data_IF_730484021853
#
_entry.id   IF_730484021853
#
_cell.length_a   1.000
_cell.length_b   1.000
_cell.length_c   1.000
_cell.angle_alpha   90.00
_cell.angle_beta   90.00
_cell.angle_gamma   90.00
#
_symmetry.space_group_name_H-M   'P 1'
#
loop_
_entity.id
_entity.type
_entity.pdbx_description
1 polymer ?
#
# COMPACT_ATOMS: atom_id res chain seq x y z
N UNK A 1 11.62 20.18 -19.44
CA UNK A 1 12.38 18.65 -21.15
C UNK A 1 10.48 18.49 -20.99
N UNK A 2 10.18 18.27 -22.16
CA UNK A 2 8.17 18.22 -22.01
C UNK A 2 8.71 17.14 -22.99
N UNK A 3 7.01 16.80 -23.78
CA UNK A 3 7.23 15.67 -24.99
C UNK A 3 8.18 15.15 -25.66
N UNK A 4 8.99 16.49 -25.88
CA UNK A 4 10.14 16.39 -26.79
C UNK A 4 11.37 14.98 -26.20
N UNK A 5 11.30 15.48 -24.59
CA UNK A 5 12.60 15.03 -24.33
C UNK A 5 12.10 13.62 -23.82
N UNK A 6 10.85 13.24 -23.80
CA UNK A 6 10.18 11.96 -22.86
C UNK A 6 10.11 11.29 -24.33
N UNK A 7 9.96 11.65 -25.64
CA UNK A 7 10.02 11.00 -26.55
C UNK A 7 11.11 10.56 -26.99
N UNK A 8 12.34 11.12 -26.47
CA UNK A 8 13.70 10.87 -27.06
C UNK A 8 13.76 9.78 -25.77
N UNK A 9 13.69 9.88 -25.15
CA UNK A 9 13.70 8.65 -23.67
C UNK A 9 13.28 7.47 -23.90
N UNK A 10 11.50 7.67 -24.60
CA UNK A 10 11.30 6.03 -25.06
C UNK A 10 11.82 5.74 -25.92
N UNK A 11 12.23 6.28 -27.15
CA UNK A 11 13.10 5.75 -28.08
C UNK A 11 14.57 5.44 -27.66
N UNK A 12 15.32 5.50 -26.64
CA UNK A 12 16.44 5.27 -26.37
C UNK A 12 16.52 4.00 -25.06
N UNK A 13 14.97 4.36 -24.73
CA UNK A 13 14.37 3.16 -23.97
C UNK A 13 14.16 1.13 -24.46
N UNK A 14 13.74 1.82 -26.28
CA UNK A 14 13.66 0.69 -26.77
C UNK A 14 14.93 -0.39 -27.24
N UNK A 15 16.43 0.03 -27.26
CA UNK A 15 17.42 -0.42 -27.26
C UNK A 15 18.11 -0.57 -25.86
N UNK A 16 17.43 -0.10 -24.53
CA UNK A 16 18.30 -0.05 -23.23
C UNK A 16 18.28 -1.32 -22.88
N UNK A 17 18.97 -1.96 -22.43
CA UNK A 17 19.18 -3.05 -21.70
C UNK A 17 19.48 -3.29 -20.43
N UNK A 18 19.46 -2.80 -19.52
CA UNK A 18 20.28 -2.28 -18.33
C UNK A 18 19.43 -1.45 -17.11
N UNK A 19 18.57 -0.38 -17.70
CA UNK A 19 17.76 0.28 -17.19
C UNK A 19 16.68 -0.48 -16.59
N UNK A 20 16.39 -0.41 -15.28
CA UNK A 20 15.40 -0.96 -14.50
C UNK A 20 14.34 -0.17 -14.19
N UNK A 21 14.39 0.81 -13.97
CA UNK A 21 13.48 2.11 -13.29
C UNK A 21 13.45 3.50 -13.94
N UNK A 22 13.08 3.97 -14.45
CA UNK A 22 12.71 5.46 -15.12
C UNK A 22 11.56 6.23 -14.61
N UNK A 23 11.94 7.60 -13.89
CA UNK A 23 10.84 8.49 -13.24
C UNK A 23 11.51 9.81 -14.07
N UNK A 24 10.38 10.47 -14.52
CA UNK A 24 9.84 11.28 -15.12
C UNK A 24 8.36 12.30 -14.83
N UNK A 25 8.52 12.04 -13.69
CA UNK A 25 6.77 12.72 -13.07
C UNK A 25 6.77 13.73 -13.55
N UNK A 26 7.91 14.81 -13.05
CA UNK A 26 7.78 16.58 -12.95
C UNK A 26 8.50 16.69 -14.03
N UNK A 27 8.12 16.29 -15.14
CA UNK A 27 8.94 16.67 -16.57
C UNK A 27 7.63 17.39 -17.14
N UNK A 28 6.27 17.53 -16.96
CA UNK A 28 5.10 18.78 -17.40
C UNK A 28 5.12 17.99 -19.28
N UNK A 29 4.68 16.49 -18.63
CA UNK A 29 3.97 15.74 -19.67
C UNK A 29 2.65 15.84 -20.46
N UNK A 30 2.63 15.53 -21.66
CA UNK A 30 1.26 15.30 -22.07
C UNK A 30 1.12 14.24 -22.34
N UNK A 31 -0.02 13.59 -23.28
CA UNK A 31 -1.01 11.89 -23.69
C UNK A 31 0.31 11.53 -24.79
N UNK A 32 0.90 12.63 -25.85
CA UNK A 32 2.14 12.01 -26.30
C UNK A 32 2.87 11.59 -26.49
N UNK A 33 3.13 11.83 -24.66
CA UNK A 33 4.45 10.83 -23.59
C UNK A 33 4.32 9.56 -23.65
N UNK A 34 2.74 9.21 -23.12
CA UNK A 34 1.73 8.42 -22.59
C UNK A 34 2.62 7.19 -23.86
N UNK A 35 1.48 7.37 -25.12
CA UNK A 35 1.81 6.50 -26.22
C UNK A 35 3.30 6.24 -26.97
N UNK A 36 4.11 7.23 -26.31
CA UNK A 36 5.38 7.19 -26.77
C UNK A 36 6.38 5.96 -25.88
N UNK A 37 6.16 6.34 -24.63
CA UNK A 37 5.89 4.80 -23.38
C UNK A 37 5.61 3.85 -23.86
N UNK A 38 4.32 3.82 -24.17
CA UNK A 38 3.52 2.38 -24.28
C UNK A 38 3.82 1.75 -25.20
N UNK A 39 4.52 2.52 -26.68
CA UNK A 39 5.40 1.69 -27.76
C UNK A 39 6.96 1.36 -26.97
N UNK A 40 7.40 1.73 -26.27
CA UNK A 40 8.45 1.59 -25.97
C UNK A 40 8.95 0.58 -24.88
N UNK A 41 8.00 0.28 -24.14
CA UNK A 41 7.85 -0.92 -23.20
C UNK A 41 6.88 -2.06 -23.92
N UNK A 42 6.58 -1.83 -25.02
CA UNK A 42 5.68 -3.22 -25.89
C UNK A 42 7.11 -4.05 -26.07
N UNK A 43 8.34 -3.29 -26.55
CA UNK A 43 9.60 -3.37 -27.14
C UNK A 43 10.40 -3.97 -26.10
N UNK A 44 10.47 -3.20 -25.15
CA UNK A 44 11.59 -4.06 -24.03
C UNK A 44 10.85 -3.80 -23.12
N UNK A 45 11.75 -5.61 -22.71
CA UNK A 45 10.98 -6.79 -21.43
C UNK A 45 11.88 -6.29 -20.26
N UNK A 46 12.84 -5.54 -20.30
CA UNK A 46 14.40 -5.18 -19.09
C UNK A 46 13.63 -4.32 -18.42
N UNK A 47 13.00 -3.14 -18.75
CA UNK A 47 12.87 -2.26 -17.39
C UNK A 47 11.45 -2.36 -16.88
N UNK A 48 11.64 -2.02 -15.55
CA UNK A 48 11.07 -2.81 -14.71
C UNK A 48 9.38 -1.77 -14.25
N UNK A 49 10.32 -0.54 -14.45
CA UNK A 49 9.32 0.65 -14.04
C UNK A 49 9.23 2.48 -14.58
N UNK A 50 8.76 2.67 -14.92
CA UNK A 50 8.58 4.02 -15.72
C UNK A 50 7.87 4.93 -15.00
N UNK A 51 7.81 6.05 -14.39
CA UNK A 51 6.59 6.53 -13.87
C UNK A 51 6.65 8.18 -14.59
N UNK A 52 5.74 8.06 -15.35
CA UNK A 52 5.45 9.61 -15.96
C UNK A 52 4.45 10.55 -14.64
N UNK A 53 4.31 10.31 -13.51
CA UNK A 53 3.94 11.33 -12.90
C UNK A 53 2.01 11.26 -12.78
N UNK A 54 1.58 12.30 -12.19
CA UNK A 54 0.16 12.68 -12.38
C UNK A 54 -0.14 13.52 -13.36
N UNK A 55 -0.51 12.72 -14.12
CA UNK A 55 -0.70 13.81 -15.62
C UNK A 55 -2.55 13.72 -15.68
N UNK A 56 -2.69 14.12 -16.85
CA UNK A 56 -4.42 14.79 -17.20
C UNK A 56 -4.54 13.85 -18.94
N UNK A 57 -4.31 12.81 -18.67
CA UNK A 57 -4.85 12.07 -19.47
C UNK A 57 -6.48 12.14 -19.98
N UNK A 58 -6.40 13.08 -21.15
CA UNK A 58 -7.99 13.06 -21.15
C UNK A 58 -8.91 12.16 -22.05
N UNK A 59 -10.25 12.22 -21.59
CA UNK A 59 -10.68 10.78 -22.14
C UNK A 59 -10.90 10.83 -23.60
N UNK A 60 -10.08 11.94 -24.72
CA UNK A 60 -10.28 11.82 -25.77
C UNK A 60 -8.96 10.76 -26.74
N UNK A 61 -8.06 10.57 -25.17
CA UNK A 61 -6.94 9.91 -26.01
C UNK A 61 -6.90 7.87 -25.86
N UNK A 62 -6.25 7.88 -27.14
CA UNK A 62 -6.44 6.03 -27.18
C UNK A 62 -5.24 5.30 -27.62
N UNK A 63 -4.65 4.12 -26.84
CA UNK A 63 -3.32 4.01 -26.80
C UNK A 63 -3.32 3.66 -28.48
N UNK A 64 -2.10 3.95 -28.90
CA UNK A 64 -1.76 3.82 -30.57
C UNK A 64 -1.37 2.44 -30.84
N UNK A 65 -1.11 1.86 -29.75
CA UNK A 65 -1.36 0.19 -29.60
C UNK A 65 -1.77 -0.57 -28.51
N UNK A 66 -2.40 -1.84 -28.74
CA UNK A 66 -3.50 -2.14 -27.63
C UNK A 66 -2.62 -2.72 -26.59
N UNK A 67 -3.23 -1.99 -25.10
CA UNK A 67 -2.41 -2.25 -23.85
C UNK A 67 -2.56 -3.95 -23.51
N UNK A 68 -1.40 -4.11 -23.11
CA UNK A 68 -1.03 -5.59 -22.32
C UNK A 68 -0.85 -5.02 -20.76
N UNK A 69 -1.15 -6.67 -20.18
CA UNK A 69 -0.78 -6.32 -18.66
C UNK A 69 1.06 -6.47 -18.45
N UNK A 70 0.96 -6.91 -18.94
CA UNK A 70 2.93 -6.31 -18.87
C UNK A 70 3.42 -4.74 -18.82
N UNK A 71 2.65 -3.98 -20.27
CA UNK A 71 2.74 -2.59 -20.27
C UNK A 71 2.12 -2.04 -18.61
N UNK A 72 1.23 -2.30 -18.88
CA UNK A 72 0.56 -1.23 -18.08
C UNK A 72 0.68 -1.34 -16.07
N UNK A 73 1.22 -3.03 -16.07
CA UNK A 73 1.75 -3.52 -14.92
C UNK A 73 3.52 -2.55 -14.35
N UNK A 74 4.09 -2.02 -15.51
CA UNK A 74 5.39 -0.96 -15.48
C UNK A 74 5.27 0.13 -15.82
N UNK A 75 3.83 0.58 -16.30
CA UNK A 75 3.78 2.03 -16.92
C UNK A 75 2.50 2.70 -15.69
N UNK A 76 3.71 3.87 -14.48
CA UNK A 76 2.31 4.13 -14.08
C UNK A 76 2.62 5.70 -14.59
N UNK A 77 1.19 5.42 -14.87
CA UNK A 77 0.17 6.58 -15.06
C UNK A 77 -1.12 7.23 -14.69
N UNK A 78 -1.74 8.03 -14.89
CA UNK A 78 -3.26 8.60 -14.59
C UNK A 78 -3.46 8.32 -15.80
N UNK A 79 -4.51 7.18 -15.93
CA UNK A 79 -4.92 6.10 -16.84
C UNK A 79 -6.41 7.31 -17.11
N UNK A 80 -7.04 7.64 -18.49
CA UNK A 80 -8.20 7.84 -18.30
C UNK A 80 -9.22 6.46 -18.28
N UNK A 81 -10.52 6.57 -18.53
CA UNK A 81 -11.56 5.42 -18.67
C UNK A 81 -11.05 4.23 -19.38
N UNK A 82 -10.40 4.42 -20.71
CA UNK A 82 -10.41 3.36 -21.58
C UNK A 82 -8.96 2.74 -21.28
N UNK A 83 -8.07 3.57 -21.51
CA UNK A 83 -7.00 2.97 -20.61
C UNK A 83 -7.22 1.70 -19.11
N UNK A 84 -7.96 2.61 -18.33
CA UNK A 84 -8.52 1.18 -17.42
C UNK A 84 -8.88 -0.28 -17.76
N UNK A 85 -10.15 0.29 -18.63
CA UNK A 85 -11.09 -0.94 -19.47
C UNK A 85 -9.87 -2.05 -20.53
N UNK A 86 -9.21 -1.50 -21.43
CA UNK A 86 -8.41 -2.04 -21.55
C UNK A 86 -7.41 -2.83 -20.86
N UNK A 87 -6.83 -2.25 -20.16
CA UNK A 87 -5.69 -2.47 -18.48
C UNK A 87 -6.55 -3.70 -17.89
N UNK A 88 -8.33 -3.89 -17.65
CA UNK A 88 -9.08 -4.80 -17.37
C UNK A 88 -8.77 -5.59 -18.30
N UNK A 89 -9.45 -5.45 -19.67
CA UNK A 89 -9.21 -6.49 -20.37
C UNK A 89 -8.45 -7.30 -20.35
N UNK A 90 -6.75 -7.01 -20.51
CA UNK A 90 -5.80 -7.87 -20.81
C UNK A 90 -5.25 -8.19 -19.51
N UNK A 91 -6.08 -7.87 -18.33
CA UNK A 91 -4.96 -8.76 -16.93
C UNK A 91 -4.71 -10.20 -17.48
N UNK A 92 -3.68 -11.06 -17.02
CA UNK A 92 -3.73 -11.96 -17.24
C UNK A 92 -4.47 -13.31 -15.42
N UNK A 93 -5.24 -14.27 -16.48
CA UNK A 93 -5.71 -15.13 -15.21
C UNK A 93 -4.92 -16.20 -14.76
N UNK A 94 -3.72 -16.20 -14.65
CA UNK A 94 -2.31 -16.48 -13.96
C UNK A 94 -0.97 -15.53 -13.69
N UNK A 95 -0.79 -15.24 -12.84
CA UNK A 95 -0.26 -14.00 -12.22
C UNK A 95 0.90 -14.55 -11.36
N UNK A 96 2.15 -15.05 -12.26
CA UNK A 96 3.10 -15.44 -11.64
C UNK A 96 3.76 -14.25 -10.95
N UNK A 97 3.34 -12.51 -10.89
CA UNK A 97 4.54 -11.90 -10.92
C UNK A 97 4.17 -10.81 -10.63
N UNK A 98 2.93 -10.08 -10.85
CA UNK A 98 2.61 -8.93 -9.98
C UNK A 98 2.19 -8.70 -8.52
N UNK A 99 3.91 -8.87 -7.88
CA UNK A 99 3.82 -8.38 -6.65
C UNK A 99 3.93 -6.87 -6.40
N UNK A 100 3.80 -6.10 -7.09
CA UNK A 100 3.47 -4.88 -6.75
C UNK A 100 2.58 -4.31 -7.94
N UNK A 101 1.65 -3.64 -7.84
CA UNK A 101 0.82 -2.53 -8.96
C UNK A 101 0.62 -1.59 -8.52
N UNK A 102 0.32 -0.63 -8.97
CA UNK A 102 -0.17 1.10 -9.25
C UNK A 102 -0.71 1.09 -10.22
N UNK A 103 -2.08 1.92 -10.07
CA UNK A 103 -3.19 2.03 -10.49
C UNK A 103 -3.33 3.71 -10.07
N UNK A 104 -3.27 4.52 -11.41
CA UNK A 104 -3.94 5.95 -10.76
C UNK A 104 -4.70 6.29 -12.43
N UNK A 105 -5.75 7.31 -11.72
CA UNK A 105 -7.35 7.24 -12.53
C UNK A 105 -7.03 9.08 -12.69
N UNK A 106 -7.77 9.78 -13.64
CA UNK A 106 -8.19 11.28 -14.01
C UNK A 106 -9.48 11.69 -13.31
N UNK A 107 -9.52 12.93 -12.85
CA UNK A 107 -10.89 13.39 -12.53
C UNK A 107 -11.97 12.71 -13.31
N UNK A 108 -12.12 12.59 -14.70
CA UNK A 108 -13.01 12.74 -15.28
C UNK A 108 -13.30 11.32 -15.88
N UNK A 109 -12.19 10.60 -15.50
CA UNK A 109 -12.67 8.99 -15.60
C UNK A 109 -14.19 8.68 -15.61
N UNK A 110 -14.52 7.50 -15.69
CA UNK A 110 -15.93 7.19 -15.75
C UNK A 110 -15.72 5.79 -14.37
N UNK A 111 -16.55 5.93 -13.81
CA UNK A 111 -17.18 5.18 -12.37
C UNK A 111 -16.36 3.63 -13.09
N UNK A 112 -17.27 3.10 -14.00
CA UNK A 112 -17.70 2.10 -14.65
C UNK A 112 -16.15 1.45 -14.48
N UNK A 113 -15.50 2.34 -15.34
CA UNK A 113 -14.56 2.14 -15.89
C UNK A 113 -13.16 1.44 -14.79
N UNK A 114 -13.33 2.43 -13.05
CA UNK A 114 -12.55 1.92 -12.24
C UNK A 114 -12.82 0.63 -11.58
N UNK A 115 -14.29 0.91 -11.80
CA UNK A 115 -15.26 -0.73 -10.82
C UNK A 115 -14.25 -1.69 -11.77
N UNK A 116 -14.49 -1.64 -13.36
CA UNK A 116 -14.17 -2.73 -13.78
C UNK A 116 -12.73 -3.26 -13.56
N UNK A 117 -11.85 -2.46 -13.54
CA UNK A 117 -10.58 -2.45 -13.09
C UNK A 117 -10.09 -2.94 -12.04
N UNK A 118 -11.17 -3.17 -10.96
CA UNK A 118 -10.99 -3.36 -9.67
C UNK A 118 -11.82 -4.81 -9.47
N UNK A 119 -12.76 -5.34 -10.44
CA UNK A 119 -12.91 -6.48 -10.49
C UNK A 119 -12.20 -7.48 -11.03
N UNK A 120 -11.27 -6.94 -12.36
CA UNK A 120 -10.50 -8.26 -13.06
C UNK A 120 -8.93 -8.36 -12.21
N UNK A 121 -8.87 -7.19 -11.15
CA UNK A 121 -7.39 -6.95 -10.24
C UNK A 121 -7.98 -7.98 -9.63
N UNK A 122 -9.25 -8.33 -8.71
CA UNK A 122 -10.14 -9.00 -7.67
C UNK A 122 -9.50 -10.50 -8.16
N UNK A 123 -9.94 -11.00 -9.48
CA UNK A 123 -9.67 -12.41 -9.65
C UNK A 123 -8.59 -12.57 -10.62
N UNK A 124 -7.87 -11.46 -10.99
CA UNK A 124 -6.30 -11.94 -11.76
C UNK A 124 -4.85 -11.85 -10.67
N UNK A 125 -5.26 -11.27 -9.58
CA UNK A 125 -4.33 -10.54 -8.77
C UNK A 125 -3.90 -11.15 -7.86
N UNK A 126 -3.57 -12.81 -7.56
CA UNK A 126 -3.55 -13.66 -6.39
C UNK A 126 -1.94 -13.23 -5.49
N UNK A 127 -1.10 -13.05 -6.15
CA UNK A 127 0.03 -12.89 -5.43
C UNK A 127 0.59 -11.52 -5.25
N UNK A 128 -0.73 -10.51 -5.51
CA UNK A 128 -0.06 -8.86 -5.02
C UNK A 128 0.19 -9.05 -4.00
N UNK A 129 1.37 -8.05 -3.42
CA UNK A 129 2.03 -7.48 -2.11
C UNK A 129 1.73 -6.21 -1.75
N UNK A 130 2.11 -5.43 -3.24
CA UNK A 130 2.33 -4.65 -2.89
C UNK A 130 1.07 -3.38 -3.81
N UNK A 131 0.11 -2.66 -3.56
CA UNK A 131 -1.13 -1.66 -3.84
C UNK A 131 -0.97 -0.52 -3.89
N UNK A 132 -0.71 0.37 -4.82
CA UNK A 132 -0.59 1.81 -4.74
C UNK A 132 -1.80 2.43 -5.73
N UNK A 133 -2.50 3.08 -5.01
CA UNK A 133 -3.77 3.98 -5.68
C UNK A 133 -3.26 4.99 -5.38
N UNK A 134 -3.69 5.72 -6.87
CA UNK A 134 -3.52 7.24 -6.91
C UNK A 134 -4.81 7.67 -7.37
N UNK A 135 -5.74 8.45 -6.50
CA UNK A 135 -7.28 8.69 -6.91
C UNK A 135 -7.49 10.26 -7.14
N UNK A 136 -7.96 10.82 -7.91
CA UNK A 136 -8.61 12.28 -7.86
C UNK A 136 -9.23 12.33 -6.47
N UNK A 137 -9.71 13.74 -6.03
CA UNK A 137 -10.00 14.24 -4.77
C UNK A 137 -11.55 12.86 -4.67
N UNK A 138 -12.88 12.98 -5.15
CA UNK A 138 -13.94 12.55 -5.27
C UNK A 138 -14.12 11.46 -5.87
N UNK A 139 -14.00 10.50 -5.26
CA UNK A 139 -13.92 8.70 -5.84
C UNK A 139 -15.25 8.66 -5.60
N UNK A 140 -16.50 8.20 -6.35
CA UNK A 140 -17.36 7.62 -6.23
C UNK A 140 -17.63 6.31 -5.46
N UNK A 141 -18.83 6.18 -4.09
CA UNK A 141 -19.40 5.38 -3.49
C UNK A 141 -18.85 3.65 -3.98
N UNK A 142 -19.09 3.54 -5.33
CA UNK A 142 -19.14 2.49 -5.99
C UNK A 142 -17.60 2.01 -6.15
N UNK A 143 -17.01 3.10 -6.57
CA UNK A 143 -15.13 2.43 -6.55
C UNK A 143 -14.98 1.91 -5.45
N UNK A 144 -15.17 2.99 -4.55
CA UNK A 144 -15.00 2.84 -2.80
C UNK A 144 -15.45 0.89 -2.83
N UNK A 145 -16.72 0.87 -3.02
CA UNK A 145 -17.05 -0.75 -2.92
C UNK A 145 -16.23 -1.52 -3.53
N UNK A 146 -15.96 -1.28 -5.19
CA UNK A 146 -15.21 -2.40 -5.67
C UNK A 146 -14.00 -2.39 -4.81
N UNK A 147 -13.08 -1.49 -4.86
CA UNK A 147 -11.95 -1.71 -4.00
C UNK A 147 -11.78 -2.02 -2.19
N UNK A 148 -12.81 -2.07 -1.67
CA UNK A 148 -12.86 -2.69 -0.55
C UNK A 148 -13.16 -4.17 -0.75
N UNK A 149 -13.73 -4.14 -1.90
CA UNK A 149 -14.06 -5.90 -2.30
C UNK A 149 -12.77 -6.09 -2.82
N UNK A 150 -12.06 -5.66 -3.44
CA UNK A 150 -10.58 -6.05 -3.90
C UNK A 150 -9.84 -6.46 -2.33
N UNK A 151 -9.95 -5.92 -1.32
CA UNK A 151 -9.32 -5.83 -0.33
C UNK A 151 -9.60 -6.80 0.78
N UNK A 152 -10.89 -6.98 0.75
CA UNK A 152 -11.67 -8.40 1.12
C UNK A 152 -11.08 -9.81 0.74
N UNK A 153 -11.13 -9.75 -0.54
CA UNK A 153 -10.69 -10.63 -1.71
C UNK A 153 -9.08 -10.92 -1.23
N UNK A 154 -8.43 -10.11 -1.18
CA UNK A 154 -6.58 -10.39 -1.06
C UNK A 154 -6.29 -10.95 -0.10
N UNK A 155 -5.50 -12.00 -0.01
CA UNK A 155 -4.50 -12.44 1.12
C UNK A 155 -3.08 -12.56 1.31
N UNK A 156 -2.67 -11.99 0.11
CA UNK A 156 -1.31 -11.43 -0.29
C UNK A 156 -0.65 -10.30 0.20
N UNK A 157 -2.01 -9.26 0.34
CA UNK A 157 -1.47 -7.80 -0.03
C UNK A 157 -0.83 -7.70 2.06
N UNK A 158 0.54 -7.20 1.84
CA UNK A 158 1.20 -6.38 2.52
C UNK A 158 1.39 -4.55 2.70
N UNK A 159 1.27 -4.42 2.20
CA UNK A 159 1.25 -3.51 1.78
C UNK A 159 0.18 -2.19 1.17
N UNK A 160 -0.01 -1.22 1.40
CA UNK A 160 -1.40 -0.01 0.80
C UNK A 160 -1.05 1.09 1.08
N UNK A 161 -1.09 1.99 -0.16
CA UNK A 161 -0.61 3.62 -0.28
C UNK A 161 -1.89 3.98 -0.73
N UNK A 162 -2.32 4.72 -0.46
CA UNK A 162 -3.72 5.66 -0.74
C UNK A 162 -2.86 6.91 -1.57
N UNK A 163 -2.51 7.90 -2.71
CA UNK A 163 -2.31 9.28 -3.26
C UNK A 163 -3.53 9.49 -3.47
N UNK A 164 -3.77 10.81 -3.17
CA UNK A 164 -5.03 11.65 -3.84
C UNK A 164 -4.38 12.95 -3.96
N UNK A 165 -4.88 13.55 -5.35
CA UNK A 165 -4.54 15.01 -5.75
C UNK A 165 -4.89 16.07 -4.65
N UNK A 166 -6.45 15.69 -4.49
CA UNK A 166 -7.20 16.62 -3.78
C UNK A 166 -7.05 15.64 -2.01
N UNK A 167 -7.50 16.61 -0.90
CA UNK A 167 -7.46 15.89 0.50
C UNK A 167 -8.60 15.36 0.28
N UNK A 168 -9.43 14.69 -0.15
CA UNK A 168 -11.27 14.70 0.11
C UNK A 168 -11.20 13.21 0.10
N UNK A 169 -12.24 12.77 1.16
CA UNK A 169 -12.36 12.29 2.19
C UNK A 169 -12.99 10.82 2.09
N UNK A 170 -13.66 10.84 1.24
CA UNK A 170 -15.04 9.33 1.38
C UNK A 170 -13.97 7.91 1.21
N UNK A 171 -12.89 8.46 0.53
CA UNK A 171 -12.46 6.85 0.23
C UNK A 171 -11.34 6.06 1.45
N UNK A 172 -11.18 7.42 2.60
CA UNK A 172 -10.21 7.00 3.89
C UNK A 172 -11.51 6.18 4.67
N UNK A 173 -12.06 6.40 4.84
CA UNK A 173 -12.88 5.78 5.72
C UNK A 173 -13.67 4.35 5.55
N UNK A 174 -13.86 4.22 4.35
CA UNK A 174 -14.29 2.66 3.90
C UNK A 174 -13.28 1.57 3.64
N UNK A 175 -11.97 2.72 3.30
CA UNK A 175 -11.05 1.65 3.14
C UNK A 175 -10.62 1.43 4.63
N UNK A 176 -10.49 2.02 5.69
CA UNK A 176 -9.99 1.52 6.74
C UNK A 176 -10.86 0.41 6.99
N UNK A 177 -12.29 0.27 7.07
CA UNK A 177 -13.42 -0.52 7.44
C UNK A 177 -12.91 -1.63 6.92
N UNK A 178 -12.66 -1.45 5.21
CA UNK A 178 -12.13 -2.88 4.38
C UNK A 178 -10.61 -3.57 5.28
N UNK A 179 -9.76 -2.66 5.78
CA UNK A 179 -8.93 -3.22 6.19
C UNK A 179 -8.88 -3.58 7.37
N UNK A 180 -9.86 -3.43 8.22
CA UNK A 180 -10.42 -4.21 9.44
C UNK A 180 -10.81 -5.00 9.06
N UNK A 181 -10.76 -5.25 8.16
CA UNK A 181 -11.73 -7.07 7.41
C UNK A 181 -10.52 -7.51 6.94
N UNK A 182 -9.81 -7.60 6.26
CA UNK A 182 -8.45 -7.79 6.12
C UNK A 182 -7.70 -8.85 6.67
N UNK A 183 -6.85 -9.38 6.26
CA UNK A 183 -5.62 -10.20 7.37
C UNK A 183 -4.41 -10.12 7.58
N UNK A 184 -4.11 -9.57 6.00
CA UNK A 184 -2.66 -9.67 5.64
C UNK A 184 -1.95 -8.56 5.38
N UNK A 185 -2.58 -7.33 5.43
CA UNK A 185 -2.19 -5.63 5.22
C UNK A 185 -1.30 -5.37 6.48
N UNK A 186 0.43 -4.93 6.08
CA UNK A 186 1.00 -4.87 8.08
C UNK A 186 1.00 -3.54 7.91
N UNK A 187 0.54 -2.46 6.28
CA UNK A 187 1.21 -1.36 6.06
C UNK A 187 0.34 -0.54 5.46
N UNK A 188 0.06 0.67 5.93
CA UNK A 188 -1.46 1.39 5.18
C UNK A 188 -0.60 2.61 5.30
N UNK A 189 -0.58 3.25 4.36
CA UNK A 189 -0.18 4.56 3.88
C UNK A 189 -1.10 5.67 3.21
N UNK A 190 -1.76 6.74 3.63
CA UNK A 190 -2.75 7.39 3.21
C UNK A 190 -2.10 8.73 3.02
N UNK A 191 -1.89 9.38 1.98
CA UNK A 191 -1.61 10.91 1.88
C UNK A 191 -2.91 11.84 2.17
N UNK A 192 -3.93 11.65 2.83
CA UNK A 192 -4.81 12.02 3.00
C UNK A 192 -4.74 12.52 4.81
N UNK A 193 -5.46 13.65 5.18
CA UNK A 193 -5.69 14.12 6.01
C UNK A 193 -6.92 13.20 7.30
N UNK A 194 -6.50 12.88 8.91
CA UNK A 194 -7.39 11.96 9.58
C UNK A 194 -8.01 13.07 10.18
N UNK A 195 -9.54 13.53 10.20
CA UNK A 195 -10.05 14.12 10.64
C UNK A 195 -11.93 14.06 11.11
N UNK A 196 -12.48 12.97 10.61
CA UNK A 196 -12.98 12.63 10.77
C UNK A 196 -13.86 12.00 11.92
N UNK A 197 -14.82 11.86 12.99
CA UNK A 197 -15.36 10.70 13.81
C UNK A 197 -15.44 9.77 13.55
N UNK A 198 -16.09 9.64 12.05
CA UNK A 198 -16.44 8.56 11.63
C UNK A 198 -15.04 6.95 11.23
N UNK A 199 -13.80 8.31 10.66
CA UNK A 199 -12.69 7.10 10.71
C UNK A 199 -12.04 7.28 12.08
N UNK A 200 -12.18 8.14 12.80
CA UNK A 200 -11.92 7.38 14.28
C UNK A 200 -12.59 5.99 14.60
N UNK A 201 -13.99 6.10 14.79
CA UNK A 201 -14.73 4.81 14.75
C UNK A 201 -14.06 3.70 14.07
N UNK A 202 -13.96 3.77 12.55
CA UNK A 202 -13.18 2.80 11.64
C UNK A 202 -11.75 1.96 12.01
N UNK A 203 -10.71 3.42 12.78
CA UNK A 203 -9.73 3.04 13.28
C UNK A 203 -9.56 2.38 14.81
N UNK A 204 -10.77 2.60 15.66
CA UNK A 204 -11.36 2.30 16.39
C UNK A 204 -11.22 0.44 16.34
N UNK A 205 -12.29 0.04 15.35
CA UNK A 205 -12.73 -0.84 14.76
C UNK A 205 -11.49 -1.94 14.53
N UNK A 206 -10.22 -1.31 13.41
CA UNK A 206 -9.37 -1.80 13.56
C UNK A 206 -8.21 -2.28 14.55
N UNK A 207 -8.35 -1.56 15.34
CA UNK A 207 -7.39 -1.38 17.20
C UNK A 207 -8.10 -2.67 17.72
N UNK A 208 -9.73 -2.46 18.20
CA UNK A 208 -10.11 -4.01 18.54
C UNK A 208 -10.19 -5.24 17.65
N UNK A 209 -10.34 -5.05 16.57
CA UNK A 209 -10.66 -6.09 15.95
C UNK A 209 -10.07 -7.29 15.14
N UNK A 210 -9.01 -6.02 15.44
CA UNK A 210 -7.64 -7.15 14.36
C UNK A 210 -5.87 -6.64 14.06
N UNK A 211 -5.33 -7.86 14.13
CA UNK A 211 -3.78 -8.44 14.63
C UNK A 211 -2.87 -8.50 13.47
N UNK A 212 -2.65 -7.50 12.36
CA UNK A 212 -1.73 -7.95 11.47
C UNK A 212 -1.14 -6.13 10.70
N UNK A 213 -2.10 -5.26 11.11
CA UNK A 213 -1.53 -3.88 11.10
C UNK A 213 -0.84 -3.57 11.41
N UNK A 214 0.38 -3.34 11.28
CA UNK A 214 1.88 -3.31 12.46
C UNK A 214 1.79 -1.42 12.04
N UNK A 215 1.60 -0.47 11.03
CA UNK A 215 1.85 0.40 10.51
C UNK A 215 0.90 1.39 9.86
N UNK A 216 0.55 2.58 10.34
CA UNK A 216 -0.46 3.46 9.69
C UNK A 216 -0.41 4.66 9.90
N UNK A 217 0.45 5.22 8.57
CA UNK A 217 0.87 6.78 7.67
C UNK A 217 -0.05 7.59 7.34
N UNK A 218 -0.63 9.12 8.16
CA UNK A 218 -1.55 9.59 6.79
C UNK A 218 -0.58 10.91 7.33
N UNK A 219 -1.06 12.17 5.89
CA UNK A 219 -0.14 13.46 5.90
C UNK A 219 -0.59 14.20 7.02
N UNK A 220 -1.24 14.13 7.40
CA UNK A 220 -1.51 14.70 8.69
C UNK A 220 -3.01 14.35 9.48
N UNK A 221 -2.77 14.77 10.50
CA UNK A 221 -4.11 14.68 11.58
C UNK A 221 -5.24 15.59 12.19
N UNK A 222 -6.41 16.17 12.06
CA UNK A 222 -6.96 16.65 12.96
C UNK A 222 -8.17 16.26 13.64
N UNK A 223 -7.77 15.41 14.84
CA UNK A 223 -8.30 14.36 15.86
C UNK A 223 -8.74 15.39 16.88
N UNK A 224 -9.79 15.38 17.87
CA UNK A 224 -10.07 15.94 19.05
C UNK A 224 -9.51 14.92 20.06
N UNK A 225 -9.16 15.09 21.25
CA UNK A 225 -8.18 14.69 22.17
C UNK A 225 -8.97 13.50 22.84
N UNK A 226 -10.95 13.61 22.28
CA UNK A 226 -11.50 12.55 22.93
C UNK A 226 -11.33 11.43 22.10
N UNK A 227 -11.01 11.55 20.35
CA UNK A 227 -10.77 10.79 19.67
C UNK A 227 -9.55 10.07 20.12
N UNK A 228 -8.42 10.50 20.17
CA UNK A 228 -7.03 10.15 20.52
C UNK A 228 -7.14 9.50 21.57
N UNK A 229 -7.65 9.72 22.67
CA UNK A 229 -7.89 9.01 24.28
C UNK A 229 -9.05 8.10 23.89
N UNK A 230 -10.51 7.55 22.59
CA UNK A 230 -10.51 6.76 22.70
C UNK A 230 -9.69 5.22 22.02
N UNK A 231 -8.94 5.97 20.54
CA UNK A 231 -7.97 5.33 20.23
C UNK A 231 -6.88 4.40 21.34
N UNK A 232 -6.61 4.96 21.83
CA UNK A 232 -5.80 5.03 22.88
C UNK A 232 -5.97 3.71 23.94
N UNK A 233 -7.28 3.76 24.55
CA UNK A 233 -8.55 2.81 25.42
C UNK A 233 -7.84 1.56 23.73
N UNK A 234 -8.69 1.77 22.65
CA UNK A 234 -8.74 0.47 21.82
C UNK A 234 -7.78 -0.08 21.65
N UNK A 235 -6.46 0.39 21.90
CA UNK A 235 -4.79 -0.23 21.54
C UNK A 235 -4.50 -1.09 23.22
N UNK A 236 -4.96 -0.69 24.16
CA UNK A 236 -4.47 -1.48 25.14
C UNK A 236 -4.38 -2.88 25.17
N UNK A 237 -5.40 -3.80 24.97
CA UNK A 237 -5.12 -5.05 24.47
C UNK A 237 -4.64 -5.32 23.01
N UNK A 238 -4.11 -4.45 22.18
CA UNK A 238 -3.56 -4.67 20.88
C UNK A 238 -2.12 -4.53 20.65
N UNK A 239 -1.03 -5.60 20.77
CA UNK A 239 0.13 -5.29 20.86
C UNK A 239 0.74 -5.23 19.60
N UNK A 240 -0.11 -5.06 18.03
CA UNK A 240 0.81 -5.59 17.30
C UNK A 240 0.82 -4.20 16.55
N UNK A 241 -0.10 -3.13 16.70
CA UNK A 241 -0.40 -1.92 15.84
C UNK A 241 1.56 -1.00 16.49
N UNK A 242 2.27 -1.38 16.13
CA UNK A 242 3.28 -0.42 16.40
C UNK A 242 3.47 1.00 16.25
N UNK A 243 2.92 1.48 15.10
CA UNK A 243 3.31 3.32 14.18
C UNK A 243 2.07 3.71 14.06
N UNK A 244 1.46 4.88 14.36
CA UNK A 244 0.86 5.97 13.70
C UNK A 244 1.07 6.88 13.32
N UNK A 245 1.79 7.32 12.11
CA UNK A 245 2.57 8.30 12.02
C UNK A 245 2.21 9.30 11.00
N UNK A 246 2.41 10.93 11.17
CA UNK A 246 2.04 11.81 10.62
C UNK A 246 2.94 12.60 9.91
N UNK A 247 2.92 12.75 8.68
CA UNK A 247 3.98 13.44 7.53
C UNK A 247 4.02 14.67 7.86
N UNK A 248 3.05 15.78 8.81
CA UNK A 248 2.86 17.02 8.23
C UNK A 248 2.94 17.48 9.62
N UNK A 249 2.70 16.98 10.88
CA UNK A 249 2.21 16.65 11.77
C UNK A 249 3.21 16.67 13.05
N UNK A 250 4.27 17.55 13.71
CA UNK A 250 4.52 17.44 15.09
C UNK A 250 4.26 16.24 16.21
N UNK A 251 5.04 14.90 16.07
CA UNK A 251 4.33 14.05 17.48
C UNK A 251 3.00 14.16 17.98
N UNK A 252 2.23 12.64 18.02
CA UNK A 252 1.23 12.73 18.37
C UNK A 252 1.04 13.64 19.91
N UNK A 253 0.10 14.51 19.61
CA UNK A 253 -0.16 15.34 21.23
C UNK A 253 -1.02 14.81 22.21
N UNK A 254 -0.63 13.32 22.25
CA UNK A 254 -1.43 12.55 23.35
C UNK A 254 -0.67 11.40 24.11
N UNK A 255 -0.15 11.65 25.47
CA UNK A 255 1.09 10.89 25.96
C UNK A 255 0.37 9.69 25.74
N UNK A 256 -0.89 9.27 26.36
CA UNK A 256 -1.86 7.74 26.08
C UNK A 256 -1.59 6.90 25.20
N UNK A 257 -1.76 7.69 23.97
CA UNK A 257 -1.51 7.04 22.76
C UNK A 257 -0.25 6.31 22.28
N UNK A 258 0.65 7.74 22.25
CA UNK A 258 2.24 7.00 21.98
C UNK A 258 2.64 6.39 23.11
N UNK A 259 2.13 6.33 24.61
CA UNK A 259 2.35 5.11 25.39
C UNK A 259 1.90 3.56 25.29
N UNK A 260 0.91 3.57 24.55
CA UNK A 260 0.64 2.44 23.72
C UNK A 260 1.10 1.62 22.66
N UNK A 261 1.58 2.59 21.94
CA UNK A 261 2.86 2.29 20.97
C UNK A 261 4.06 2.07 21.35
N UNK A 262 4.19 2.95 22.00
CA UNK A 262 5.61 2.07 22.67
C UNK A 262 6.25 1.49 23.40
N UNK A 263 5.09 1.01 24.17
CA UNK A 263 4.86 -0.39 24.99
C UNK A 263 4.80 -1.53 23.71
N UNK A 264 4.24 -1.35 22.63
CA UNK A 264 4.13 -2.05 21.75
C UNK A 264 5.41 -2.33 21.18
N UNK A 265 6.14 -1.50 20.65
CA UNK A 265 7.23 -1.18 20.11
C UNK A 265 8.21 -1.84 21.28
N UNK A 266 8.54 -1.73 22.41
CA UNK A 266 9.13 -2.56 23.57
C UNK A 266 9.29 -3.55 23.83
N UNK A 267 8.06 -4.80 24.05
CA UNK A 267 7.23 -5.78 23.88
C UNK A 267 8.12 -6.39 22.65
N UNK A 268 7.97 -6.30 21.37
CA UNK A 268 8.71 -6.58 20.07
C UNK A 268 9.99 -6.51 20.12
N UNK A 269 10.90 -5.62 20.61
CA UNK A 269 11.91 -5.58 20.89
C UNK A 269 12.58 -6.60 21.83
N UNK A 270 11.97 -6.77 23.16
CA UNK A 270 12.29 -7.79 24.17
C UNK A 270 11.98 -9.54 23.61
N UNK A 271 11.06 -9.25 23.04
CA UNK A 271 10.44 -10.61 21.94
C UNK A 271 11.31 -10.94 21.19
N UNK A 272 12.30 -10.44 20.60
CA UNK A 272 13.55 -10.19 19.24
C UNK A 272 14.47 -10.93 20.32
N UNK A 273 15.08 -9.43 21.20
CA UNK A 273 15.80 -10.24 21.86
C UNK A 273 16.45 -11.82 22.75
N UNK A 274 14.69 -11.88 22.82
CA UNK A 274 14.60 -13.51 23.40
C UNK A 274 14.72 -14.55 22.37
N UNK A 275 13.99 -14.40 21.46
CA UNK A 275 14.26 -15.32 19.99
C UNK A 275 15.95 -15.33 19.61
N UNK A 276 16.72 -13.94 19.41
CA UNK A 276 18.15 -14.33 19.38
C UNK A 276 19.02 -14.46 20.76
N UNK A 277 18.27 -14.99 21.84
CA UNK A 277 18.85 -15.92 22.78
C UNK A 277 20.22 -14.24 23.80
N UNK A 278 19.69 -12.94 22.51
CA UNK A 278 20.80 -11.82 24.04
C UNK A 278 20.24 -11.52 25.11
N UNK A 279 18.92 -11.84 25.35
CA UNK A 279 18.24 -11.68 26.89
C UNK A 279 16.97 -12.83 27.10
N UNK A 280 17.07 -13.21 28.13
CA UNK A 280 15.86 -14.11 28.74
C UNK A 280 15.39 -14.19 30.08
N UNK A 281 15.04 -13.14 30.29
CA UNK A 281 14.58 -12.58 31.60
C UNK A 281 13.25 -12.57 31.68
N UNK A 282 12.40 -12.96 32.98
CA UNK A 282 11.19 -13.10 32.68
C UNK A 282 10.11 -12.50 31.91
N UNK A 283 10.35 -11.26 31.94
CA UNK A 283 9.93 -9.97 30.81
C UNK A 283 9.98 -9.88 29.57
N UNK A 284 11.13 -10.42 29.10
CA UNK A 284 10.93 -10.89 27.45
C UNK A 284 10.65 -12.44 27.28
N UNK A 285 10.27 -13.41 28.12
CA UNK A 285 9.63 -14.51 28.02
C UNK A 285 8.30 -14.09 27.99
N UNK A 286 7.41 -13.33 28.65
CA UNK A 286 6.09 -12.82 28.58
C UNK A 286 6.13 -11.87 27.48
N UNK A 287 6.96 -11.11 27.13
CA UNK A 287 6.53 -10.68 25.89
C UNK A 287 6.64 -11.46 24.32
N UNK A 288 7.47 -12.76 24.48
CA UNK A 288 7.71 -13.84 23.51
C UNK A 288 6.12 -14.56 23.91
N UNK A 289 5.68 -14.41 24.83
CA UNK A 289 3.98 -15.69 24.86
C UNK A 289 2.74 -14.86 24.36
N UNK A 290 3.20 -13.26 24.35
CA UNK A 290 2.50 -12.10 23.70
C UNK A 290 2.72 -12.04 22.23
N UNK A 291 3.64 -12.80 21.83
CA UNK A 291 4.07 -11.67 20.35
C UNK A 291 4.56 -13.24 19.63
N UNK A 292 4.88 -14.47 20.11
CA UNK A 292 5.15 -15.65 19.22
C UNK A 292 4.20 -16.37 17.73
N UNK A 293 3.14 -15.79 17.90
CA UNK A 293 1.81 -16.23 17.34
C UNK A 293 1.51 -15.01 15.99
N UNK A 294 2.95 -13.94 16.04
CA UNK A 294 2.59 -12.67 15.43
C UNK A 294 3.60 -12.99 14.25
N UNK A 295 3.07 -12.19 13.20
CA UNK A 295 4.16 -11.70 12.21
C UNK A 295 4.95 -11.04 11.94
N UNK A 296 4.59 -9.77 13.27
CA UNK A 296 5.34 -8.34 13.61
C UNK A 296 6.38 -9.28 13.65
N UNK A 297 6.63 -10.38 14.79
CA UNK A 297 7.83 -11.01 15.31
C UNK A 297 8.76 -11.04 14.53
N UNK A 298 8.14 -12.09 13.27
CA UNK A 298 9.10 -13.06 12.28
C UNK A 298 9.11 -11.50 10.92
N UNK A 299 9.06 -10.57 11.08
CA UNK A 299 9.12 -9.20 10.36
C UNK A 299 10.43 -8.30 10.97
N UNK A 300 10.24 -8.39 12.53
CA UNK A 300 11.25 -8.00 13.07
C UNK A 300 12.51 -8.09 13.75
N UNK A 301 12.56 -9.85 14.02
CA UNK A 301 13.43 -11.26 13.66
C UNK A 301 14.13 -11.22 12.46
N UNK A 302 13.86 -11.23 11.34
CA UNK A 302 14.12 -11.02 9.58
C UNK A 302 15.05 -9.66 9.41
N UNK A 303 14.60 -9.11 10.11
CA UNK A 303 15.48 -7.23 9.80
C UNK A 303 16.29 -7.43 10.98
N UNK A 304 16.32 -7.53 12.07
CA UNK A 304 17.83 -7.73 12.74
C UNK A 304 18.94 -8.98 12.59
N UNK A 305 18.31 -10.08 11.92
CA UNK A 305 19.40 -11.17 12.05
C UNK A 305 19.78 -11.09 10.16
N UNK A 306 19.07 -10.42 9.41
CA UNK A 306 19.05 -10.58 8.19
C UNK A 306 18.94 -11.86 7.53
N UNK A 307 18.31 -13.13 7.98
CA UNK A 307 18.07 -14.34 7.64
C UNK A 307 16.97 -14.17 6.94
N UNK A 308 16.84 -15.50 6.29
CA UNK A 308 15.70 -15.67 5.04
C UNK A 308 14.88 -16.25 6.83
N UNK A 309 13.27 -15.77 6.09
CA UNK A 309 12.35 -16.18 6.68
C UNK A 309 12.04 -17.71 7.32
N UNK A 310 12.10 -18.69 6.46
CA UNK A 310 11.97 -19.92 7.31
C UNK A 310 13.06 -20.17 8.44
N UNK A 311 14.50 -19.59 8.21
CA UNK A 311 15.37 -19.37 8.90
C UNK A 311 14.78 -18.69 10.87
N UNK A 312 14.40 -17.63 9.95
CA UNK A 312 13.90 -17.18 11.51
C UNK A 312 12.05 -18.03 12.22
N UNK A 313 11.49 -18.41 10.82
CA UNK A 313 10.61 -19.24 12.08
C UNK A 313 10.76 -20.45 12.76
N UNK A 314 11.96 -21.44 12.04
CA UNK A 314 12.55 -22.03 13.15
C UNK A 314 13.45 -21.46 14.60
N UNK A 315 13.96 -20.34 14.31
CA UNK A 315 14.28 -19.51 15.68
C UNK A 315 13.42 -18.97 16.54
N UNK A 316 12.13 -18.45 15.95
CA UNK A 316 10.80 -18.13 16.95
C UNK A 316 10.55 -19.75 17.28
N UNK A 317 10.07 -20.87 16.50
CA UNK A 317 9.71 -21.70 17.24
C UNK A 317 10.79 -22.65 18.22
N UNK A 318 12.28 -22.54 17.96
CA UNK A 318 12.83 -23.02 19.08
C UNK A 318 12.99 -21.99 20.29
N UNK A 319 12.71 -20.93 20.45
CA UNK A 319 12.26 -19.97 21.37
C UNK A 319 11.04 -19.93 21.93
N UNK A 320 10.38 -20.45 21.42
CA UNK A 320 8.49 -21.09 22.27
C UNK A 320 8.86 -22.45 22.68
N UNK A 321 9.80 -23.46 22.18
CA UNK A 321 9.87 -24.65 23.12
C UNK A 321 10.87 -24.14 24.34
N UNK A 322 11.21 -22.89 24.72
CA UNK A 322 11.90 -22.40 25.68
C UNK A 322 11.28 -22.14 26.64
N UNK A 323 9.73 -21.76 26.34
CA UNK A 323 8.61 -20.97 27.16
C UNK A 323 8.18 -22.09 28.02
#
# INVERSE_FOLDING_TARGET
>A
FGDLGARALAKALRQNSSLKRLDVSDCRLTEGAVSSFVESLALNNIVERVCLGNMEVTEEWAPTLPLTASVCSRLEVTWNTRGLEEWAACMPQDDRSCSHLSVAWTAETNPGGVVKWFSAARVSCTSLTELVISCPGTVPSECAKAFVSLLEATNSLKKLTIETVDHSYNVVTETICGLARNKTVREAIFHQYLHTDQDVKALHRVAVHKPALHRLKFRAYNLSKKALLSLALALEDNFVFLSLDFEYSPALKTYPLLCALNRNQSLLNRAVECVLNSSVDDESMQALRLLSTTDSLLDAVAAVSGKPYEECRCLVQGAEHRL
#
